data_IF_048395564326
#
_entry.id   IF_048395564326
#
_cell.length_a   1.000
_cell.length_b   1.000
_cell.length_c   1.000
_cell.angle_alpha   90.00
_cell.angle_beta   90.00
_cell.angle_gamma   90.00
#
_symmetry.space_group_name_H-M   'P 1'
#
loop_
_entity.id
_entity.type
_entity.pdbx_description
1 polymer ?
#
# COMPACT_ATOMS: atom_id res chain seq x y z
N UNK A 1 1.00 -25.93 -9.26
CA UNK A 1 0.93 -24.71 -7.89
C UNK A 1 0.60 -23.77 -8.26
N UNK A 2 0.65 -22.77 -9.30
CA UNK A 2 0.57 -21.75 -9.44
C UNK A 2 -1.00 -21.49 -10.29
N UNK A 3 -1.25 -22.27 -10.56
CA UNK A 3 -2.83 -22.36 -11.74
C UNK A 3 -3.46 -22.03 -10.46
N UNK A 4 -3.71 -22.84 -9.29
CA UNK A 4 -4.95 -23.20 -8.05
C UNK A 4 -4.60 -21.52 -7.55
N UNK A 5 -3.90 -20.66 -7.72
CA UNK A 5 -3.60 -19.77 -6.84
C UNK A 5 -4.41 -18.92 -7.51
N UNK A 6 -4.62 -19.11 -9.03
CA UNK A 6 -5.27 -17.86 -9.60
C UNK A 6 -6.68 -18.40 -9.97
N UNK A 7 -7.49 -19.61 -9.27
CA UNK A 7 -8.67 -20.09 -9.50
C UNK A 7 -9.40 -19.21 -7.78
N UNK A 8 -8.28 -19.40 -6.87
CA UNK A 8 -8.43 -19.18 -5.50
C UNK A 8 -8.79 -17.58 -5.28
N UNK A 9 -8.01 -16.67 -6.35
CA UNK A 9 -8.14 -15.32 -6.04
C UNK A 9 -9.15 -14.97 -7.12
N UNK A 10 -9.78 -15.78 -7.83
CA UNK A 10 -10.73 -15.79 -9.06
C UNK A 10 -12.36 -15.76 -7.92
N UNK A 11 -12.70 -17.14 -7.78
CA UNK A 11 -13.23 -16.92 -6.48
C UNK A 11 -13.48 -16.17 -5.55
N UNK A 12 -12.57 -15.72 -4.60
CA UNK A 12 -12.37 -14.77 -3.68
C UNK A 12 -12.97 -13.07 -4.36
N UNK A 13 -12.59 -13.23 -5.66
CA UNK A 13 -13.00 -11.62 -6.32
C UNK A 13 -14.54 -11.91 -6.89
N UNK A 14 -14.74 -13.01 -7.20
CA UNK A 14 -16.42 -13.01 -7.00
C UNK A 14 -17.21 -12.65 -5.67
N UNK A 15 -16.68 -13.61 -5.11
CA UNK A 15 -17.38 -13.60 -3.45
C UNK A 15 -17.09 -12.22 -3.16
N UNK A 16 -15.65 -11.57 -3.12
CA UNK A 16 -15.93 -10.22 -3.24
C UNK A 16 -16.90 -9.02 -4.24
N UNK A 17 -16.96 -9.21 -4.96
CA UNK A 17 -18.15 -8.89 -6.25
C UNK A 17 -19.48 -8.99 -5.66
N UNK A 18 -19.81 -9.89 -5.66
CA UNK A 18 -21.13 -10.07 -4.93
C UNK A 18 -21.19 -9.39 -3.95
N UNK A 19 -20.27 -9.23 -2.59
CA UNK A 19 -20.48 -8.61 -1.62
C UNK A 19 -20.74 -7.22 -2.00
N UNK A 20 -19.68 -6.49 -2.61
CA UNK A 20 -19.66 -5.09 -3.28
C UNK A 20 -21.12 -4.72 -3.82
N UNK A 21 -22.10 -5.54 -4.69
CA UNK A 21 -22.48 -5.69 -5.32
C UNK A 21 -24.03 -5.68 -4.46
N UNK A 22 -23.93 -6.23 -3.09
CA UNK A 22 -24.50 -6.50 -2.39
C UNK A 22 -24.97 -5.40 -1.51
N UNK A 23 -23.76 -4.88 -0.76
CA UNK A 23 -23.44 -3.59 0.26
C UNK A 23 -24.10 -2.53 -0.90
N UNK A 24 -23.10 -2.36 -1.58
CA UNK A 24 -23.06 -1.07 -2.45
C UNK A 24 -23.94 -0.96 -3.97
N UNK A 25 -24.74 -2.01 -4.49
CA UNK A 25 -24.69 -1.54 -5.54
C UNK A 25 -25.60 -0.49 -5.96
N UNK A 26 -26.62 0.01 -5.03
CA UNK A 26 -27.01 1.19 -4.77
C UNK A 26 -26.51 2.59 -5.29
N UNK A 27 -25.27 2.47 -4.65
CA UNK A 27 -23.98 3.74 -4.98
C UNK A 27 -24.06 3.81 -6.70
N UNK A 28 -24.52 2.87 -7.68
CA UNK A 28 -24.13 3.35 -8.85
C UNK A 28 -25.42 4.15 -9.49
N UNK A 29 -26.80 4.25 -8.27
CA UNK A 29 -27.60 5.38 -8.42
C UNK A 29 -27.31 6.68 -8.19
N UNK A 30 -26.03 7.10 -7.54
CA UNK A 30 -25.90 8.20 -7.66
C UNK A 30 -25.09 8.85 -8.16
N UNK A 31 -24.52 10.18 -8.32
CA UNK A 31 -23.32 10.48 -9.41
C UNK A 31 -22.17 9.78 -8.74
N UNK A 32 -21.49 9.57 -9.85
CA UNK A 32 -20.21 8.75 -9.98
C UNK A 32 -19.27 9.02 -9.16
N UNK A 33 -19.18 9.88 -8.75
CA UNK A 33 -18.05 10.64 -7.80
C UNK A 33 -18.67 10.67 -6.17
N UNK A 34 -19.44 10.19 -5.74
CA UNK A 34 -19.73 9.85 -4.52
C UNK A 34 -19.62 8.16 -4.10
N UNK A 35 -20.07 7.50 -5.33
CA UNK A 35 -19.78 5.98 -5.52
C UNK A 35 -18.36 5.59 -5.26
N UNK A 36 -17.53 6.34 -5.82
CA UNK A 36 -15.70 6.06 -5.48
C UNK A 36 -15.44 6.61 -4.60
N UNK A 37 -15.90 7.70 -4.20
CA UNK A 37 -15.60 8.10 -2.37
C UNK A 37 -15.69 6.76 -1.11
N UNK A 38 -16.98 6.70 -1.09
CA UNK A 38 -17.70 5.58 -0.35
C UNK A 38 -16.63 4.66 -0.27
N UNK A 39 -16.35 3.57 -1.05
CA UNK A 39 -15.90 2.25 -1.58
C UNK A 39 -14.30 3.14 -1.10
N UNK A 40 -13.62 3.80 -1.31
CA UNK A 40 -12.50 4.40 -1.02
C UNK A 40 -12.22 4.70 0.55
N UNK A 41 -13.47 4.28 1.24
CA UNK A 41 -13.13 4.86 2.50
C UNK A 41 -12.85 3.16 2.85
N UNK A 42 -14.14 2.41 2.54
CA UNK A 42 -14.07 1.23 3.19
C UNK A 42 -13.36 0.46 3.09
N UNK A 43 -12.69 -0.33 1.45
CA UNK A 43 -11.38 -0.31 1.21
C UNK A 43 -10.35 0.09 1.77
N UNK A 44 -10.18 1.56 2.00
CA UNK A 44 -8.84 2.04 2.79
C UNK A 44 -8.94 1.38 4.61
N UNK A 45 -10.00 1.45 5.01
CA UNK A 45 -10.44 0.63 6.62
C UNK A 45 -9.76 -0.92 6.33
N UNK A 46 -10.38 -1.52 5.35
CA UNK A 46 -9.93 -2.91 5.60
C UNK A 46 -8.49 -3.25 5.33
N UNK A 47 -7.93 -2.32 4.63
CA UNK A 47 -6.02 -2.53 4.02
C UNK A 47 -5.55 -2.23 5.00
N UNK A 48 -5.84 -0.65 5.68
CA UNK A 48 -5.37 -0.45 6.99
C UNK A 48 -5.35 -1.58 8.00
N UNK A 49 -6.32 -1.80 8.49
CA UNK A 49 -6.80 -2.73 9.35
C UNK A 49 -5.88 -4.10 9.39
N UNK A 50 -6.01 -4.75 7.98
CA UNK A 50 -5.17 -6.00 7.73
C UNK A 50 -3.82 -5.94 7.88
N UNK A 51 -3.15 -4.55 7.65
CA UNK A 51 -1.74 -4.31 7.64
C UNK A 51 -1.31 -3.97 8.58
N UNK A 52 -2.41 -3.18 9.63
CA UNK A 52 -2.09 -3.25 11.31
C UNK A 52 -1.83 -4.56 12.03
N UNK A 53 -2.75 -5.38 11.73
CA UNK A 53 -2.72 -6.77 12.36
C UNK A 53 -2.09 -7.77 11.58
N UNK A 54 -1.55 -7.27 10.85
CA UNK A 54 -0.25 -8.29 9.97
C UNK A 54 1.53 -7.48 10.07
N UNK A 55 1.17 -6.60 10.89
CA UNK A 55 2.80 -6.53 11.20
C UNK A 55 3.45 -5.86 12.67
N UNK A 56 4.09 -6.63 12.79
CA UNK A 56 4.48 -6.69 14.09
C UNK A 56 5.52 -5.64 14.54
N UNK A 57 4.86 -4.42 15.31
CA UNK A 57 5.77 -2.99 15.17
C UNK A 57 6.87 -3.36 15.90
N UNK A 58 6.72 -3.76 17.23
CA UNK A 58 8.27 -3.59 18.08
C UNK A 58 9.31 -4.73 17.34
N UNK A 59 8.72 -5.53 16.60
CA UNK A 59 9.56 -6.39 16.10
C UNK A 59 10.23 -5.51 15.14
N UNK A 60 9.31 -4.79 14.00
CA UNK A 60 9.90 -3.94 13.27
C UNK A 60 11.03 -2.79 13.38
N UNK A 61 10.30 -2.15 14.55
CA UNK A 61 11.31 -1.22 15.38
C UNK A 61 12.50 -1.61 16.58
N UNK A 62 12.86 -2.68 16.78
CA UNK A 62 13.91 -3.50 17.11
C UNK A 62 14.83 -3.67 15.97
N UNK A 63 14.53 -4.35 14.86
CA UNK A 63 15.11 -4.63 13.65
C UNK A 63 15.79 -3.34 13.16
N UNK A 64 15.06 -2.29 13.44
CA UNK A 64 15.52 -0.89 12.46
C UNK A 64 16.52 -0.26 13.43
N UNK A 65 16.38 -0.17 15.13
CA UNK A 65 17.30 0.37 16.16
C UNK A 65 18.83 -0.83 15.46
N UNK A 66 18.64 -1.60 15.54
CA UNK A 66 20.06 -2.39 15.55
C UNK A 66 20.61 -2.32 14.39
N UNK A 67 19.65 -2.52 12.91
CA UNK A 67 20.25 -2.13 11.54
C UNK A 67 21.05 -0.74 11.56
N UNK A 68 20.46 0.34 12.10
CA UNK A 68 21.23 1.80 12.43
C UNK A 68 22.22 2.06 13.54
N UNK A 69 21.98 1.36 13.99
CA UNK A 69 23.40 0.93 15.29
C UNK A 69 24.40 0.30 14.62
N UNK A 70 24.14 -1.05 13.97
CA UNK A 70 25.28 -1.69 12.77
C UNK A 70 25.93 -0.91 11.79
N UNK A 71 25.06 0.00 11.38
CA UNK A 71 25.46 1.58 10.08
C UNK A 71 26.26 2.39 10.71
N UNK A 72 25.81 2.61 11.53
CA UNK A 72 26.56 3.76 12.50
C UNK A 72 28.27 3.42 12.69
N UNK A 73 28.10 1.92 13.32
CA UNK A 73 29.38 1.34 14.40
C UNK A 73 30.40 0.79 12.53
N UNK A 74 29.70 0.56 11.50
CA UNK A 74 30.23 0.23 10.71
C UNK A 74 31.09 1.26 9.72
N UNK A 75 30.22 2.28 9.65
CA UNK A 75 30.78 3.63 9.08
C UNK A 75 32.17 4.49 10.23
N UNK A 76 31.92 4.52 11.60
CA UNK A 76 32.80 4.56 12.58
C UNK A 76 34.08 3.85 12.64
N UNK A 77 34.25 2.45 11.92
CA UNK A 77 35.12 1.62 11.54
C UNK A 77 35.79 1.79 10.92
N UNK A 78 34.83 2.37 9.83
CA UNK A 78 35.72 2.29 8.31
C UNK A 78 36.52 3.55 8.26
N UNK A 79 36.25 4.73 9.05
CA UNK A 79 37.27 5.81 9.37
C UNK A 79 38.40 6.14 10.26
N UNK A 80 38.14 5.33 11.55
CA UNK A 80 39.07 5.09 12.48
C UNK A 80 39.59 3.80 12.49
N UNK A 81 38.75 2.93 12.28
CA UNK A 81 39.19 1.27 13.16
C UNK A 81 40.21 0.83 12.81
N UNK A 82 40.32 -0.34 13.63
CA UNK A 82 42.00 -1.34 13.73
C UNK A 82 41.03 -2.36 12.31
N UNK A 83 42.28 -3.15 11.89
CA UNK A 83 41.93 -4.26 10.90
C UNK A 83 40.93 -5.47 11.74
N UNK A 84 40.88 -5.37 13.10
CA UNK A 84 40.77 -6.40 13.87
C UNK A 84 38.86 -6.06 14.29
N UNK A 85 38.59 -5.03 14.32
CA UNK A 85 37.53 -4.25 14.33
C UNK A 85 36.32 -4.55 12.98
N UNK A 86 37.55 -4.10 11.90
CA UNK A 86 36.48 -4.74 10.37
C UNK A 86 35.98 -5.93 10.55
N UNK A 87 37.36 -6.94 10.98
CA UNK A 87 36.94 -8.36 10.74
C UNK A 87 35.30 -8.90 11.27
N UNK A 88 35.19 -8.38 12.68
CA UNK A 88 34.49 -8.61 13.65
C UNK A 88 32.71 -7.83 12.84
N UNK A 89 32.90 -7.01 12.56
CA UNK A 89 31.49 -6.15 11.97
C UNK A 89 31.60 -6.86 10.30
N UNK A 90 32.12 -7.28 9.60
CA UNK A 90 32.69 -8.41 8.51
C UNK A 90 31.25 -9.93 8.54
N UNK A 91 32.12 -10.19 9.50
CA UNK A 91 30.98 -11.55 10.57
C UNK A 91 29.73 -11.49 11.00
N UNK A 92 29.60 -9.91 11.11
CA UNK A 92 28.30 -9.40 11.81
C UNK A 92 27.46 -9.03 10.21
N UNK A 93 28.32 -8.84 9.20
CA UNK A 93 27.63 -8.79 7.60
C UNK A 93 26.13 -9.54 7.94
N UNK A 94 26.61 -10.57 7.86
CA UNK A 94 25.10 -11.94 7.10
C UNK A 94 24.29 -11.84 8.10
N UNK A 95 24.29 -11.31 9.49
CA UNK A 95 22.89 -11.33 10.51
C UNK A 95 22.55 -9.76 10.29
N UNK A 96 23.69 -8.72 10.00
CA UNK A 96 22.84 -7.81 9.31
C UNK A 96 21.66 -7.13 8.23
N UNK A 97 22.34 -8.14 7.21
CA UNK A 97 21.67 -8.57 6.25
C UNK A 97 20.07 -9.22 5.64
N UNK A 98 20.58 -10.42 7.00
CA UNK A 98 19.24 -11.39 7.28
C UNK A 98 18.27 -10.03 7.78
N UNK A 99 18.36 -9.57 8.73
CA UNK A 99 17.78 -8.48 9.48
C UNK A 99 17.15 -7.29 8.24
N UNK A 100 18.12 -6.86 7.55
CA UNK A 100 17.35 -6.07 5.95
C UNK A 100 16.82 -7.21 5.50
N UNK A 101 16.55 -8.16 4.97
CA UNK A 101 15.98 -8.68 4.17
C UNK A 101 14.33 -9.17 5.16
N UNK A 102 14.04 -9.38 6.30
CA UNK A 102 13.65 -9.51 7.54
C UNK A 102 12.58 -7.90 7.48
N UNK A 103 13.02 -7.24 7.73
CA UNK A 103 12.48 -6.05 7.40
C UNK A 103 12.05 -5.40 6.37
N UNK A 104 12.39 -5.91 5.02
CA UNK A 104 12.07 -5.98 3.77
C UNK A 104 10.59 -6.88 3.77
N UNK A 105 10.94 -8.02 4.46
CA UNK A 105 9.81 -8.57 4.22
C UNK A 105 8.45 -8.19 5.17
N UNK A 106 8.99 -7.92 6.48
CA UNK A 106 7.94 -7.30 7.29
C UNK A 106 7.01 -6.15 6.18
N UNK A 107 7.57 -5.45 5.71
CA UNK A 107 6.99 -4.15 4.85
C UNK A 107 5.95 -4.53 3.22
N UNK A 108 7.11 -5.59 2.59
CA UNK A 108 6.40 -6.23 1.66
C UNK A 108 5.26 -6.56 1.63
N UNK A 109 5.08 -7.89 2.42
CA UNK A 109 4.26 -8.56 2.68
C UNK A 109 2.88 -8.34 3.19
N UNK A 110 2.83 -6.74 3.95
CA UNK A 110 1.62 -6.00 4.02
C UNK A 110 1.40 -5.26 2.48
N UNK A 111 2.27 -4.82 1.85
CA UNK A 111 2.66 -3.91 0.86
C UNK A 111 1.27 -5.29 -0.56
N UNK A 112 1.94 -6.39 -0.57
CA UNK A 112 1.27 -7.30 -1.35
C UNK A 112 -0.20 -7.46 -1.43
N UNK A 113 -0.38 -7.59 0.10
CA UNK A 113 -1.89 -7.90 0.64
C UNK A 113 -2.68 -7.02 0.47
N UNK A 114 -2.15 -5.45 0.50
CA UNK A 114 -3.07 -4.32 0.15
C UNK A 114 -3.73 -4.18 -1.36
N UNK A 115 -2.10 -5.15 -2.36
CA UNK A 115 -2.19 -4.45 -3.55
C UNK A 115 -3.16 -5.10 -4.02
N UNK A 116 -3.88 -6.85 -3.86
CA UNK A 116 -4.67 -7.26 -4.08
C UNK A 116 -6.08 -6.68 -4.15
N UNK A 117 -6.68 -6.62 -3.02
CA UNK A 117 -7.66 -5.78 -2.68
C UNK A 117 -8.07 -4.69 -3.65
N UNK A 118 -6.89 -3.50 -3.86
CA UNK A 118 -6.88 -2.59 -5.02
C UNK A 118 -7.54 -3.01 -6.00
N UNK A 119 -6.09 -4.37 -6.76
CA UNK A 119 -6.45 -4.66 -8.30
C UNK A 119 -7.64 -4.95 -8.00
N UNK A 120 -8.31 -5.61 -7.60
CA UNK A 120 -9.74 -6.91 -7.42
C UNK A 120 -10.97 -5.23 -7.31
N UNK A 121 -10.65 -4.67 -6.58
CA UNK A 121 -11.80 -3.58 -6.70
C UNK A 121 -11.61 -2.38 -7.86
N UNK A 122 -10.31 -2.25 -8.44
CA UNK A 122 -10.43 -1.41 -10.10
C UNK A 122 -10.91 -2.44 -10.99
N UNK A 123 -10.76 -3.74 -10.87
CA UNK A 123 -11.42 -4.61 -11.79
C UNK A 123 -12.92 -4.61 -11.70
N UNK A 124 -13.76 -4.14 -10.46
CA UNK A 124 -15.20 -4.22 -10.21
C UNK A 124 -15.56 -2.77 -11.02
N UNK A 125 -14.85 -1.76 -10.06
CA UNK A 125 -15.20 -0.35 -10.99
C UNK A 125 -14.95 0.04 -12.17
N UNK A 126 -13.91 -0.96 -13.05
CA UNK A 126 -13.99 -0.74 -14.45
C UNK A 126 -15.02 -1.48 -15.08
N UNK A 127 -15.35 -2.92 -14.51
CA UNK A 127 -17.03 -3.60 -14.78
C UNK A 127 -18.19 -2.98 -15.13
N UNK A 128 -18.22 -1.42 -14.62
CA UNK A 128 -19.18 -0.18 -14.68
C UNK A 128 -18.94 0.15 -15.66
N UNK A 129 -19.94 0.61 -16.57
CA UNK A 129 -19.81 1.72 -17.66
C UNK A 129 -20.07 3.19 -16.91
N UNK A 130 -20.31 3.58 -16.22
CA UNK A 130 -20.57 4.51 -15.77
C UNK A 130 -19.60 5.02 -14.63
N UNK A 131 -18.80 4.15 -14.69
CA UNK A 131 -17.37 4.65 -14.19
C UNK A 131 -16.37 4.77 -15.25
N UNK A 132 -16.17 4.18 -15.72
CA UNK A 132 -15.24 3.93 -17.23
C UNK A 132 -15.61 5.45 -18.60
N UNK A 133 -16.88 6.21 -18.33
CA UNK A 133 -17.40 7.14 -19.08
C UNK A 133 -17.26 8.51 -17.66
N UNK A 134 -17.02 8.36 -16.97
CA UNK A 134 -16.46 9.23 -15.64
C UNK A 134 -15.53 10.13 -16.06
N UNK A 135 -15.70 11.05 -16.98
CA UNK A 135 -14.62 12.34 -17.11
C UNK A 135 -14.95 13.79 -16.39
N UNK A 136 -13.89 14.06 -15.57
CA UNK A 136 -14.37 15.35 -14.78
C UNK A 136 -13.38 16.27 -14.90
N UNK A 137 -14.07 17.53 -15.58
CA UNK A 137 -13.23 18.33 -15.95
C UNK A 137 -12.97 19.24 -14.44
N UNK A 138 -11.65 19.64 -14.83
CA UNK A 138 -10.96 20.39 -13.89
C UNK A 138 -11.25 22.18 -13.72
N UNK A 139 -11.23 22.64 -12.39
CA UNK A 139 -11.56 24.51 -12.46
C UNK A 139 -9.63 24.35 -13.13
N UNK A 140 -8.36 24.06 -13.06
CA UNK A 140 -7.23 24.38 -13.69
C UNK A 140 -6.83 23.15 -14.06
N UNK A 141 -5.87 24.12 -14.67
CA UNK A 141 -4.76 23.02 -15.83
C UNK A 141 -4.63 22.33 -15.23
N UNK A 142 -3.58 21.32 -14.93
CA UNK A 142 -2.60 20.07 -14.60
C UNK A 142 -1.49 19.98 -15.54
N UNK A 143 -0.46 20.62 -15.29
CA UNK A 143 0.70 20.42 -15.96
C UNK A 143 1.21 18.37 -16.54
N UNK A 144 1.40 18.60 -17.78
CA UNK A 144 1.11 17.38 -18.41
C UNK A 144 0.38 16.62 -18.43
N UNK A 145 -1.11 17.05 -17.49
CA UNK A 145 -2.24 16.36 -17.67
C UNK A 145 -3.53 16.82 -17.95
N UNK A 146 -3.65 17.81 -18.71
CA UNK A 146 -4.94 18.49 -18.63
C UNK A 146 -5.69 19.55 -17.74
N UNK A 147 -6.64 19.42 -18.65
CA UNK A 147 -7.99 19.87 -18.02
C UNK A 147 -8.83 19.23 -17.49
N UNK A 148 -8.60 17.58 -17.84
CA UNK A 148 -9.71 16.54 -17.52
C UNK A 148 -9.27 15.29 -17.08
N UNK A 149 -10.04 14.59 -16.32
CA UNK A 149 -9.36 13.75 -15.58
C UNK A 149 -10.05 12.40 -15.59
N UNK A 150 -9.83 11.54 -16.11
CA UNK A 150 -10.46 10.18 -15.93
C UNK A 150 -11.00 9.34 -14.71
N UNK A 151 -11.53 8.92 -14.50
CA UNK A 151 -11.80 7.99 -13.33
C UNK A 151 -10.58 7.46 -12.23
N UNK A 152 -9.41 6.98 -13.05
CA UNK A 152 -8.14 6.74 -12.41
C UNK A 152 -7.18 8.17 -11.75
N UNK A 153 -7.26 8.76 -12.97
CA UNK A 153 -6.46 10.33 -12.69
C UNK A 153 -7.30 10.87 -11.33
N UNK A 154 -9.02 10.91 -10.94
CA UNK A 154 -10.03 11.53 -9.70
C UNK A 154 -9.27 10.30 -8.85
N UNK A 155 -9.30 9.23 -9.02
CA UNK A 155 -9.26 8.31 -7.67
C UNK A 155 -7.89 8.42 -7.04
N UNK A 156 -6.44 8.81 -7.84
CA UNK A 156 -5.36 9.17 -7.53
C UNK A 156 -5.23 10.50 -6.74
N UNK A 157 -5.49 11.55 -7.72
CA UNK A 157 -5.94 12.65 -6.60
C UNK A 157 -6.35 12.75 -5.42
N UNK A 158 -8.28 11.72 -5.17
CA UNK A 158 -8.36 11.87 -3.99
C UNK A 158 -8.26 11.09 -3.27
N UNK A 159 -7.15 9.90 -3.54
CA UNK A 159 -6.59 8.69 -2.44
C UNK A 159 -5.25 9.62 -2.17
N UNK A 160 -4.53 10.30 -2.68
CA UNK A 160 -3.51 11.41 -2.47
C UNK A 160 -3.84 12.57 -1.14
N UNK A 161 -5.02 13.11 -1.54
CA UNK A 161 -5.14 14.02 -0.54
C UNK A 161 -6.13 13.42 0.83
N UNK A 162 -6.94 12.33 0.92
CA UNK A 162 -7.13 11.21 1.79
C UNK A 162 -6.22 10.88 2.64
N UNK A 163 -5.28 10.36 1.97
CA UNK A 163 -3.89 9.88 2.65
C UNK A 163 -3.15 10.43 3.85
N UNK A 164 -3.50 11.74 2.84
CA UNK A 164 -3.06 12.81 3.77
C UNK A 164 -3.38 13.28 5.41
N UNK A 165 -5.15 13.31 4.74
CA UNK A 165 -5.53 13.45 6.04
C UNK A 165 -5.26 12.03 7.12
N UNK A 166 -5.86 11.03 6.72
CA UNK A 166 -5.62 9.94 7.45
C UNK A 166 -4.37 9.97 8.86
N UNK A 167 -2.69 10.23 7.37
CA UNK A 167 -1.58 9.93 8.49
C UNK A 167 -1.81 11.16 9.41
N UNK A 168 -2.47 12.45 9.06
CA UNK A 168 -2.51 13.51 10.07
C UNK A 168 -3.44 12.68 11.06
N UNK A 169 -4.70 12.44 11.18
CA UNK A 169 -5.78 12.16 12.26
C UNK A 169 -4.98 10.63 12.49
N UNK A 170 -4.28 9.76 12.17
CA UNK A 170 -3.74 8.37 13.16
C UNK A 170 -2.48 8.66 13.74
N UNK A 171 -2.05 10.21 13.62
CA UNK A 171 -0.72 10.71 14.57
C UNK A 171 0.47 10.06 14.14
N UNK A 172 0.78 9.12 12.80
CA UNK A 172 1.37 8.69 12.13
C UNK A 172 2.50 9.45 11.51
N UNK A 173 2.50 10.29 11.16
CA UNK A 173 3.17 11.42 10.93
C UNK A 173 3.85 12.77 11.70
#
# INVERSE_FOLDING_TARGET
>A
MILGIWDTIGEFAGYFYDFLDSALGFIWEWPGIYAVFVVAIVVGVISVSGQYFLVNQEKLKRIRRETSEYQKRLMQAQKTGTKKELRKLETQKKKAQQQQSEMMGMTMRPMFLTFIPIIIFFGWVRAQPAAVELVIDLPFTLPYFGDTLGWLGWYLLCSFFFSQALRKILDMA
#
